data_IF_437962080045
#
_entry.id   IF_437962080045
#
_cell.length_a   1.000
_cell.length_b   1.000
_cell.length_c   1.000
_cell.angle_alpha   90.00
_cell.angle_beta   90.00
_cell.angle_gamma   90.00
#
_symmetry.space_group_name_H-M   'P 1'
#
loop_
_entity.id
_entity.type
_entity.pdbx_description
1 polymer ?
#
# COMPACT_ATOMS: atom_id res chain seq x y z
N UNK A 1 -9.06 0.94 28.21
CA UNK A 1 -9.85 -0.06 27.15
C UNK A 1 -11.26 -0.27 27.61
N UNK A 2 -11.91 0.28 26.32
CA UNK A 2 -13.45 0.23 26.67
C UNK A 2 -14.25 -0.79 26.30
N UNK A 3 -15.36 -1.77 26.30
CA UNK A 3 -15.68 -2.80 26.79
C UNK A 3 -15.78 -3.06 25.46
N UNK A 4 -16.79 -2.12 24.34
CA UNK A 4 -17.02 -2.60 23.00
C UNK A 4 -15.66 -2.58 22.36
N UNK A 5 -14.30 -2.06 22.76
CA UNK A 5 -13.12 -1.86 21.92
C UNK A 5 -12.74 -3.19 22.17
N UNK A 6 -12.58 -3.60 23.67
CA UNK A 6 -12.33 -5.23 23.63
C UNK A 6 -12.97 -6.33 23.09
N UNK A 7 -14.07 -6.19 22.67
CA UNK A 7 -14.84 -7.26 22.38
C UNK A 7 -14.13 -7.17 20.90
N UNK A 8 -14.08 -6.01 19.77
CA UNK A 8 -13.68 -5.78 18.64
C UNK A 8 -12.43 -6.33 18.50
N UNK A 9 -11.32 -6.48 19.37
CA UNK A 9 -10.27 -6.56 19.18
C UNK A 9 -10.55 -8.37 19.74
N UNK A 10 -11.07 -8.95 20.97
CA UNK A 10 -11.37 -10.13 20.65
C UNK A 10 -12.19 -11.02 19.47
N UNK A 11 -12.62 -10.42 18.95
CA UNK A 11 -13.09 -10.94 17.54
C UNK A 11 -12.36 -10.81 16.55
N UNK A 12 -11.11 -9.96 16.57
CA UNK A 12 -10.42 -10.07 15.30
C UNK A 12 -9.02 -11.25 15.46
N UNK A 13 -8.80 -11.33 16.89
CA UNK A 13 -7.77 -12.23 17.19
C UNK A 13 -8.61 -13.57 17.05
N UNK A 14 -9.77 -13.90 17.24
CA UNK A 14 -10.48 -15.25 17.37
C UNK A 14 -10.67 -15.74 15.36
N UNK A 15 -10.75 -14.26 14.33
CA UNK A 15 -10.78 -14.36 13.33
C UNK A 15 -9.11 -14.81 12.41
N UNK A 16 -8.45 -14.06 12.90
CA UNK A 16 -6.89 -14.13 12.85
C UNK A 16 -6.50 -15.71 13.11
N UNK A 17 -7.13 -16.49 14.23
CA UNK A 17 -6.34 -17.69 14.85
C UNK A 17 -7.09 -18.81 14.22
N UNK A 18 -8.73 -18.64 13.22
CA UNK A 18 -9.13 -19.36 12.65
C UNK A 18 -8.64 -19.93 11.31
N UNK A 19 -8.03 -18.21 10.58
CA UNK A 19 -7.35 -18.28 9.30
C UNK A 19 -6.09 -18.81 9.25
N UNK A 20 -5.46 -18.56 10.31
CA UNK A 20 -3.83 -19.37 10.19
C UNK A 20 -3.74 -20.88 10.85
N UNK A 21 -5.43 -21.28 11.06
CA UNK A 21 -5.45 -22.67 12.05
C UNK A 21 -5.16 -22.70 13.43
N UNK A 22 -4.62 -21.67 14.07
CA UNK A 22 -4.16 -21.91 15.14
C UNK A 22 -5.83 -21.74 15.99
N UNK A 23 -5.02 -23.02 17.33
CA UNK A 23 -6.20 -22.58 18.62
C UNK A 23 -5.95 -21.44 19.52
N UNK A 24 -6.62 -21.09 19.85
CA UNK A 24 -6.56 -20.22 21.18
C UNK A 24 -5.58 -20.40 22.34
N UNK A 25 -5.59 -22.05 22.55
CA UNK A 25 -4.39 -22.99 23.89
C UNK A 25 -3.20 -22.41 23.00
N UNK A 26 -2.71 -22.43 21.58
CA UNK A 26 -1.90 -22.68 21.29
C UNK A 26 -0.61 -21.30 21.31
N UNK A 27 -1.42 -20.29 21.33
CA UNK A 27 -1.44 -18.76 21.52
C UNK A 27 -1.27 -18.73 22.69
N UNK A 28 -2.01 -19.03 23.55
CA UNK A 28 -2.02 -18.97 25.17
C UNK A 28 -0.61 -19.82 26.04
N UNK A 29 -0.31 -20.86 25.23
CA UNK A 29 0.67 -21.32 25.74
C UNK A 29 1.93 -20.76 24.98
N UNK A 30 1.99 -19.97 23.91
CA UNK A 30 2.92 -19.53 23.67
C UNK A 30 3.43 -18.23 24.19
N UNK A 31 2.31 -17.53 24.65
CA UNK A 31 2.50 -16.25 25.46
C UNK A 31 2.60 -16.18 26.60
N UNK A 32 2.83 -17.56 27.19
CA UNK A 32 2.39 -17.81 28.62
C UNK A 32 1.35 -17.10 29.76
N UNK A 33 0.20 -17.26 28.77
CA UNK A 33 -0.47 -16.99 29.79
C UNK A 33 -1.79 -18.27 29.78
N UNK A 34 -2.81 -17.84 31.31
CA UNK A 34 -3.21 -18.93 31.33
C UNK A 34 -4.40 -19.49 30.50
N UNK A 35 -4.45 -20.58 30.36
CA UNK A 35 -5.29 -21.61 29.48
C UNK A 35 -6.64 -21.29 29.55
N UNK A 36 -7.50 -20.43 28.43
CA UNK A 36 -8.67 -20.40 28.72
C UNK A 36 -8.80 -18.34 28.49
N UNK A 37 -7.71 -17.67 28.97
CA UNK A 37 -7.38 -16.09 29.58
C UNK A 37 -8.25 -15.44 28.25
N UNK A 38 -7.83 -16.05 26.72
CA UNK A 38 -8.21 -14.92 25.89
C UNK A 38 -9.88 -15.28 25.61
N UNK A 39 -10.90 -16.87 25.98
CA UNK A 39 -11.83 -16.83 26.06
C UNK A 39 -12.52 -16.38 27.47
N UNK A 40 -11.60 -15.63 28.64
CA UNK A 40 -12.50 -14.75 29.14
C UNK A 40 -12.70 -13.15 28.92
N UNK A 41 -11.37 -12.97 28.03
CA UNK A 41 -11.82 -11.90 27.50
C UNK A 41 -12.78 -11.20 27.14
N UNK A 42 -13.62 -12.07 26.13
CA UNK A 42 -14.44 -11.97 25.24
C UNK A 42 -15.81 -11.97 25.89
N UNK A 43 -15.79 -12.11 27.02
CA UNK A 43 -17.11 -12.51 28.08
C UNK A 43 -17.25 -11.23 29.12
N UNK A 44 -16.81 -10.34 28.71
CA UNK A 44 -16.90 -8.89 29.54
C UNK A 44 -17.89 -8.09 30.01
N UNK A 45 -19.16 -9.11 30.19
CA UNK A 45 -20.14 -8.79 31.18
C UNK A 45 -19.59 -8.75 32.88
N UNK A 46 -19.00 -8.36 33.40
CA UNK A 46 -18.50 -8.39 34.97
C UNK A 46 -17.04 -8.59 34.99
N UNK A 47 -16.78 -7.47 35.07
CA UNK A 47 -15.43 -7.11 36.04
C UNK A 47 -14.34 -7.96 36.17
N UNK A 48 -13.23 -8.51 35.69
CA UNK A 48 -12.10 -9.08 36.30
C UNK A 48 -10.88 -8.80 35.16
N UNK A 49 -11.04 -9.29 33.69
CA UNK A 49 -10.46 -9.14 32.80
C UNK A 49 -10.02 -8.11 31.35
N UNK A 50 -9.34 -7.22 32.28
CA UNK A 50 -8.59 -6.31 30.67
C UNK A 50 -7.61 -6.64 29.79
N UNK A 51 -7.67 -6.63 28.85
CA UNK A 51 -6.83 -6.78 27.66
C UNK A 51 -5.96 -5.56 27.89
N UNK A 52 -4.53 -5.77 28.40
CA UNK A 52 -3.44 -4.94 28.86
C UNK A 52 -2.54 -4.35 27.83
N UNK A 53 -1.91 -3.56 27.20
CA UNK A 53 -1.34 -3.02 26.23
C UNK A 53 -0.15 -4.43 25.64
N UNK A 54 0.51 -4.35 27.00
CA UNK A 54 1.67 -5.35 26.65
C UNK A 54 1.09 -7.01 26.08
N UNK A 55 -0.33 -7.17 26.60
CA UNK A 55 -0.69 -8.39 26.08
C UNK A 55 -1.09 -8.36 24.38
N UNK A 56 -1.87 -6.77 24.54
CA UNK A 56 -2.02 -6.98 22.80
C UNK A 56 -1.04 -6.36 22.18
N UNK A 57 0.25 -6.10 22.48
CA UNK A 57 1.33 -6.15 21.27
C UNK A 57 1.79 -7.50 21.41
N UNK A 58 2.56 -8.53 22.41
CA UNK A 58 2.37 -9.70 22.35
C UNK A 58 1.98 -10.59 21.07
N UNK A 59 0.70 -10.32 21.43
CA UNK A 59 -0.77 -11.09 20.10
C UNK A 59 -0.60 -10.55 19.06
N UNK A 60 -0.07 -9.11 18.60
CA UNK A 60 0.08 -8.65 17.59
C UNK A 60 1.18 -9.22 16.92
N UNK A 61 2.57 -9.45 17.95
CA UNK A 61 3.67 -10.09 17.48
C UNK A 61 3.37 -11.53 16.90
N UNK A 62 2.96 -12.20 18.07
CA UNK A 62 2.58 -13.74 17.29
C UNK A 62 1.86 -13.83 16.02
N UNK A 63 0.95 -12.63 15.77
CA UNK A 63 -0.10 -12.71 14.85
C UNK A 63 0.58 -12.32 13.67
N UNK A 64 1.69 -11.88 13.74
CA UNK A 64 2.46 -11.18 12.64
C UNK A 64 1.95 -9.62 12.14
N UNK A 65 0.74 -8.99 12.80
CA UNK A 65 0.20 -8.04 12.73
C UNK A 65 0.11 -6.32 13.57
N UNK A 66 -0.10 -5.77 13.09
CA UNK A 66 0.01 -4.51 14.15
C UNK A 66 -1.30 -4.51 15.39
N UNK A 67 -0.63 -3.93 16.67
CA UNK A 67 -1.54 -3.67 17.47
C UNK A 67 -3.23 -3.04 16.53
N UNK A 68 -2.91 -1.63 15.83
CA UNK A 68 -3.81 -0.99 15.54
C UNK A 68 -4.47 -1.76 14.35
N UNK A 69 -4.28 -2.83 14.09
CA UNK A 69 -4.44 -3.81 12.99
C UNK A 69 -5.89 -4.78 14.07
N UNK A 70 -5.43 -5.52 14.82
CA UNK A 70 -6.39 -5.62 16.14
C UNK A 70 -7.19 -4.90 16.57
N UNK A 71 -7.60 -3.61 16.61
CA UNK A 71 -8.27 -2.92 17.21
C UNK A 71 -9.12 -2.51 16.14
N UNK A 72 -9.04 -2.57 14.79
CA UNK A 72 -9.81 -2.45 13.86
C UNK A 72 -11.40 -2.30 13.88
N UNK A 73 -12.17 -1.56 14.16
CA UNK A 73 -13.36 -1.66 14.23
C UNK A 73 -14.37 -2.23 12.89
N UNK A 74 -13.70 -3.03 11.74
CA UNK A 74 -14.23 -3.24 10.52
C UNK A 74 -13.00 -4.51 9.92
N UNK A 75 -13.34 -5.72 10.53
CA UNK A 75 -12.77 -7.06 10.18
C UNK A 75 -14.13 -7.10 9.47
N UNK A 76 -15.19 -6.42 8.93
CA UNK A 76 -16.26 -6.54 8.08
C UNK A 76 -16.31 -6.05 6.73
N UNK A 77 -14.79 -5.46 6.58
CA UNK A 77 -14.96 -5.06 5.09
C UNK A 77 -14.53 -6.31 4.66
N UNK A 78 -14.74 -6.04 3.29
CA UNK A 78 -14.51 -6.88 1.74
C UNK A 78 -13.69 -7.83 1.52
N UNK A 79 -13.68 -8.95 1.15
CA UNK A 79 -12.29 -9.62 1.04
C UNK A 79 -11.45 -9.05 0.25
N UNK A 80 -11.15 -8.08 -0.44
CA UNK A 80 -10.05 -6.63 -1.01
C UNK A 80 -9.41 -6.65 -0.46
N UNK A 81 -10.18 -6.43 1.27
CA UNK A 81 -8.74 -5.83 2.20
C UNK A 81 -7.68 -6.56 2.69
N UNK A 82 -8.77 -7.74 3.08
CA UNK A 82 -8.05 -9.15 3.51
C UNK A 82 -7.06 -9.47 2.22
N UNK A 83 -6.98 -9.20 1.87
CA UNK A 83 -6.32 -9.42 -0.05
C UNK A 83 -4.87 -8.54 -0.03
N UNK A 84 -5.26 -7.70 0.36
CA UNK A 84 -4.61 -5.76 -0.08
C UNK A 84 -3.05 -6.51 1.71
N UNK A 85 -3.85 -6.51 2.59
CA UNK A 85 -3.23 -7.09 3.65
C UNK A 85 -2.25 -7.97 3.54
N UNK A 86 -2.97 -9.15 3.03
CA UNK A 86 -1.93 -10.47 2.67
C UNK A 86 -0.70 -10.06 1.62
N UNK A 87 -0.94 -9.37 1.16
CA UNK A 87 -0.59 -8.75 -0.22
C UNK A 87 1.13 -8.18 0.45
N UNK A 88 0.88 -6.59 1.19
CA UNK A 88 1.46 -5.81 1.73
C UNK A 88 2.39 -6.56 2.79
N UNK A 89 1.79 -7.44 3.52
CA UNK A 89 2.72 -8.34 4.55
C UNK A 89 4.05 -9.01 3.70
N UNK A 90 3.34 -9.89 2.49
CA UNK A 90 4.56 -10.68 1.89
C UNK A 90 5.48 -9.82 1.39
N UNK A 91 5.07 -8.27 0.91
CA UNK A 91 5.89 -7.85 0.00
C UNK A 91 7.07 -7.35 1.62
N UNK A 92 6.22 -7.26 2.66
CA UNK A 92 7.43 -6.47 3.92
C UNK A 92 8.36 -7.25 4.19
N UNK A 93 7.42 -8.41 4.34
CA UNK A 93 8.70 -10.04 4.82
C UNK A 93 9.78 -10.04 3.78
N UNK A 94 9.50 -9.96 2.59
CA UNK A 94 10.09 -10.58 1.36
C UNK A 94 11.25 -9.00 1.57
N UNK A 95 10.97 -7.99 1.09
CA UNK A 95 11.57 -6.80 1.45
C UNK A 95 12.95 -6.79 3.09
N UNK A 96 12.57 -7.10 4.09
CA UNK A 96 13.43 -7.18 5.08
C UNK A 96 14.34 -8.31 4.83
N UNK A 97 13.83 -9.42 4.23
CA UNK A 97 14.78 -10.67 3.92
C UNK A 97 15.72 -10.89 2.96
N UNK A 98 15.50 -9.69 1.95
CA UNK A 98 16.55 -9.61 0.72
C UNK A 98 16.04 -10.59 -0.19
N UNK A 99 14.73 -11.01 0.30
CA UNK A 99 14.20 -11.47 -1.13
C UNK A 99 13.67 -11.00 -2.29
N UNK A 100 13.70 -9.45 -2.25
CA UNK A 100 13.12 -8.31 -3.04
C UNK A 100 14.03 -7.44 -3.57
N UNK A 101 14.15 -7.45 -4.61
CA UNK A 101 15.12 -6.38 -5.27
C UNK A 101 14.52 -4.72 -5.62
N UNK A 102 14.97 -4.00 -4.98
CA UNK A 102 14.37 -2.81 -5.16
C UNK A 102 15.26 -1.62 -5.89
N UNK A 103 14.44 -0.50 -7.11
CA UNK A 103 15.30 -0.09 -7.74
C UNK A 103 14.61 1.24 -7.91
N UNK A 104 15.63 2.12 -8.01
CA UNK A 104 14.81 3.72 -7.54
C UNK A 104 15.14 4.24 -9.23
N UNK A 105 13.90 5.01 -9.37
CA UNK A 105 14.01 6.30 -10.60
C UNK A 105 14.28 7.42 -9.81
N UNK A 106 15.29 8.50 -10.45
CA UNK A 106 15.57 9.55 -9.56
C UNK A 106 14.69 10.52 -10.37
N UNK A 107 13.72 11.44 -9.31
CA UNK A 107 13.16 12.43 -9.62
C UNK A 107 13.84 13.54 -10.88
N UNK A 108 15.01 13.65 -11.33
CA UNK A 108 16.17 14.21 -12.71
C UNK A 108 15.55 13.19 -13.79
N UNK A 109 15.72 12.09 -13.32
CA UNK A 109 15.29 10.79 -14.56
C UNK A 109 13.59 11.23 -15.21
N UNK A 110 12.71 11.88 -14.19
CA UNK A 110 11.42 11.47 -14.16
C UNK A 110 11.50 13.49 -15.27
N UNK A 111 11.85 14.12 -15.19
CA UNK A 111 11.92 15.43 -15.18
C UNK A 111 12.51 15.00 -16.80
N UNK A 112 13.34 14.05 -17.22
CA UNK A 112 13.85 13.70 -18.57
C UNK A 112 12.87 13.38 -19.60
N UNK A 113 11.41 13.33 -19.02
CA UNK A 113 10.48 12.37 -19.96
C UNK A 113 9.34 13.53 -20.84
N UNK A 114 9.74 14.83 -20.58
CA UNK A 114 9.03 15.41 -20.96
C UNK A 114 10.10 16.26 -22.55
N UNK A 115 11.06 15.15 -22.90
CA UNK A 115 12.21 16.03 -23.78
C UNK A 115 12.06 14.40 -25.01
N UNK A 116 11.65 13.56 -24.44
CA UNK A 116 11.46 12.14 -25.40
C UNK A 116 11.25 11.11 -25.09
N UNK A 117 9.33 11.05 -25.84
CA UNK A 117 8.99 10.06 -26.24
C UNK A 117 8.91 8.17 -25.97
N UNK A 118 10.59 8.33 -26.60
CA UNK A 118 10.71 6.72 -26.02
C UNK A 118 11.65 6.28 -24.68
N UNK A 119 11.78 7.22 -23.86
CA UNK A 119 11.89 6.56 -22.60
C UNK A 119 10.75 6.80 -21.63
N UNK A 120 9.61 6.57 -22.16
CA UNK A 120 8.55 6.90 -21.82
C UNK A 120 7.90 5.49 -21.12
N UNK A 121 8.24 3.98 -21.59
CA UNK A 121 7.93 2.75 -21.54
C UNK A 121 8.98 2.47 -20.38
N UNK A 122 10.24 2.77 -19.74
CA UNK A 122 11.28 2.68 -18.46
C UNK A 122 10.89 2.77 -17.69
N UNK A 123 9.85 3.77 -16.80
CA UNK A 123 9.52 4.97 -16.04
C UNK A 123 8.03 4.17 -14.65
N UNK A 124 7.88 2.88 -15.52
CA UNK A 124 6.51 2.11 -15.09
C UNK A 124 5.39 2.78 -15.55
N UNK A 125 4.53 2.58 -14.70
CA UNK A 125 3.04 2.86 -15.71
C UNK A 125 2.56 4.06 -15.76
N UNK A 126 3.38 4.93 -15.25
CA UNK A 126 3.09 6.34 -15.21
C UNK A 126 3.30 7.24 -16.49
N UNK A 127 4.49 6.60 -17.42
CA UNK A 127 4.91 7.37 -18.60
C UNK A 127 3.47 6.54 -19.92
N UNK A 128 2.65 7.07 -20.66
CA UNK A 128 1.87 6.36 -21.77
C UNK A 128 1.08 7.88 -21.77
N UNK A 129 1.47 8.10 -23.67
CA UNK A 129 0.48 9.45 -23.98
C UNK A 129 -0.89 8.65 -24.19
N UNK A 130 -1.58 9.56 -23.88
CA UNK A 130 -3.42 9.67 -24.12
C UNK A 130 -3.90 10.46 -25.48
N UNK A 131 -3.80 10.50 -26.46
CA UNK A 131 -4.04 11.53 -27.07
C UNK A 131 -5.66 11.62 -27.48
N UNK A 132 -6.40 10.78 -27.19
CA UNK A 132 -8.01 10.69 -26.86
C UNK A 132 -8.59 9.64 -25.84
N UNK A 133 -9.29 9.38 -24.82
CA UNK A 133 -9.81 9.10 -23.86
C UNK A 133 -11.04 8.46 -24.32
N UNK A 134 -11.65 6.88 -24.93
CA UNK A 134 -12.75 6.36 -25.32
C UNK A 134 -13.90 5.82 -23.98
N UNK A 135 -15.06 6.35 -23.58
CA UNK A 135 -15.96 5.60 -22.79
C UNK A 135 -15.60 4.18 -22.48
N UNK A 136 -15.22 3.65 -23.62
CA UNK A 136 -14.95 1.73 -23.43
C UNK A 136 -13.62 1.99 -22.13
N UNK A 137 -12.98 2.84 -22.23
CA UNK A 137 -11.63 2.69 -21.19
C UNK A 137 -12.06 3.60 -19.72
N UNK A 138 -13.85 3.76 -19.77
CA UNK A 138 -13.80 3.96 -18.18
C UNK A 138 -13.85 2.97 -17.64
N UNK A 139 -14.60 1.79 -18.12
CA UNK A 139 -15.10 0.87 -17.35
C UNK A 139 -13.94 0.08 -16.98
N UNK A 140 -12.66 0.56 -17.05
CA UNK A 140 -11.40 0.01 -16.50
C UNK A 140 -11.36 0.93 -15.06
N UNK A 141 -11.80 1.88 -14.60
CA UNK A 141 -12.18 2.46 -13.10
C UNK A 141 -13.00 2.30 -12.69
N UNK A 142 -12.75 2.45 -10.91
CA UNK A 142 -13.85 2.26 -9.97
C UNK A 142 -15.12 3.69 -10.88
N UNK A 143 -16.34 2.56 -10.25
CA UNK A 143 -17.36 3.60 -10.45
C UNK A 143 -17.42 5.09 -9.80
N UNK A 144 -16.51 5.21 -9.14
CA UNK A 144 -17.16 6.70 -8.81
C UNK A 144 -15.51 7.63 -9.24
N UNK A 145 -14.67 7.22 -10.04
CA UNK A 145 -14.00 7.35 -10.79
C UNK A 145 -14.47 7.88 -12.42
N UNK A 146 -14.81 7.09 -12.44
CA UNK A 146 -16.07 6.92 -14.50
C UNK A 146 -16.97 8.19 -14.23
N UNK A 147 -17.20 8.35 -12.51
CA UNK A 147 -18.63 9.33 -12.91
C UNK A 147 -18.34 10.85 -12.27
N UNK A 148 -16.56 10.94 -12.17
CA UNK A 148 -16.15 12.32 -11.48
C UNK A 148 -15.34 12.46 -12.73
N UNK A 149 -15.16 11.52 -13.76
CA UNK A 149 -14.70 12.16 -15.24
C UNK A 149 -15.28 12.37 -16.56
N UNK A 150 -17.00 12.07 -16.18
CA UNK A 150 -17.83 11.89 -17.64
C UNK A 150 -18.46 13.14 -17.43
N UNK A 151 -18.47 14.40 -16.40
CA UNK A 151 -18.50 15.67 -16.99
C UNK A 151 -17.47 16.84 -17.37
N UNK A 152 -16.11 16.32 -16.98
CA UNK A 152 -14.99 16.64 -18.10
C UNK A 152 -14.33 16.19 -19.39
N UNK A 153 -15.22 15.21 -19.56
CA UNK A 153 -14.73 14.47 -21.03
C UNK A 153 -15.02 15.70 -22.09
N UNK A 154 -16.22 16.58 -22.05
CA UNK A 154 -17.19 17.18 -22.65
C UNK A 154 -16.86 18.86 -22.87
N UNK A 155 -15.86 19.33 -21.66
CA UNK A 155 -15.21 20.45 -21.48
C UNK A 155 -14.03 20.76 -22.09
N UNK A 156 -13.66 21.31 -23.37
CA UNK A 156 -12.71 21.40 -23.94
C UNK A 156 -11.46 23.02 -23.45
N UNK A 157 -10.93 21.97 -22.49
CA UNK A 157 -10.33 23.07 -21.26
C UNK A 157 -8.79 22.43 -21.27
N UNK A 158 -7.92 23.18 -22.17
CA UNK A 158 -6.33 22.83 -22.14
C UNK A 158 -5.84 22.52 -20.61
N UNK A 159 -5.75 21.14 -20.40
CA UNK A 159 -5.44 20.60 -19.36
C UNK A 159 -3.62 20.35 -19.30
N UNK A 160 -3.04 21.90 -19.15
CA UNK A 160 -1.39 21.74 -20.08
C UNK A 160 -0.75 21.79 -18.58
N UNK A 161 -0.95 21.14 -17.69
CA UNK A 161 -0.19 21.32 -16.20
C UNK A 161 0.06 19.74 -15.66
N UNK A 162 0.88 18.84 -15.99
CA UNK A 162 1.33 18.06 -15.06
C UNK A 162 0.33 16.64 -14.53
N UNK A 163 0.51 15.75 -15.20
CA UNK A 163 -0.47 14.27 -14.70
C UNK A 163 0.08 13.64 -15.57
N UNK A 164 0.11 12.37 -14.49
CA UNK A 164 1.14 11.25 -14.46
C UNK A 164 0.10 10.24 -13.60
N UNK A 165 -0.72 9.01 -14.26
CA UNK A 165 -0.16 7.75 -15.04
C UNK A 165 -1.07 7.43 -15.85
N UNK A 166 -0.76 6.96 -17.07
CA UNK A 166 -1.83 6.77 -17.72
C UNK A 166 -2.90 7.34 -18.02
N UNK A 167 -3.16 9.02 -17.40
CA UNK A 167 -3.92 9.50 -17.26
C UNK A 167 -4.52 9.73 -15.92
N UNK A 168 -4.38 8.58 -15.47
CA UNK A 168 -5.34 8.78 -13.75
C UNK A 168 -4.05 8.21 -12.75
N UNK A 169 -3.38 9.43 -12.08
CA UNK A 169 -3.64 9.03 -10.47
C UNK A 169 -4.63 9.30 -9.87
N UNK A 170 -5.35 8.03 -9.19
CA UNK A 170 -6.53 7.96 -8.70
C UNK A 170 -6.65 8.63 -7.46
N UNK A 171 -5.80 9.64 -7.49
CA UNK A 171 -5.95 10.91 -6.77
C UNK A 171 -6.94 12.23 -7.28
N UNK A 172 -6.78 11.55 -8.50
CA UNK A 172 -7.61 13.01 -9.24
C UNK A 172 -8.92 12.66 -9.39
N UNK A 173 -10.17 13.79 -8.76
CA UNK A 173 -11.27 13.72 -8.40
C UNK A 173 -11.31 13.55 -7.18
N UNK A 174 -10.37 13.00 -6.43
CA UNK A 174 -10.69 12.07 -4.71
C UNK A 174 -11.65 12.83 -3.98
N UNK A 175 -12.65 13.20 -3.58
CA UNK A 175 -13.09 13.51 -2.24
C UNK A 175 -12.79 12.88 -0.95
N UNK A 176 -11.94 13.35 -0.40
CA UNK A 176 -10.63 13.13 0.60
C UNK A 176 -11.77 14.17 1.55
N UNK A 177 -12.28 13.31 2.52
CA UNK A 177 -13.37 14.54 3.65
C UNK A 177 -14.71 15.09 2.62
N UNK A 178 -13.93 16.11 2.82
CA UNK A 178 -15.22 17.21 2.45
C UNK A 178 -14.44 18.16 0.89
N UNK A 179 -13.14 17.71 0.66
CA UNK A 179 -12.27 18.75 -0.21
C UNK A 179 -12.06 17.96 -1.67
N UNK A 180 -12.29 17.98 -2.85
CA UNK A 180 -12.08 17.38 -3.89
C UNK A 180 -10.56 17.51 -4.30
N UNK A 181 -9.33 16.63 -4.16
CA UNK A 181 -8.23 16.65 -4.81
C UNK A 181 -8.02 17.03 -6.58
N UNK A 182 -7.71 17.74 -7.02
CA UNK A 182 -7.54 17.72 -8.45
C UNK A 182 -6.43 17.37 -9.32
N UNK A 183 -5.29 17.79 -8.40
CA UNK A 183 -3.90 17.82 -8.91
C UNK A 183 -3.50 17.25 -8.10
N UNK A 184 -2.48 16.63 -8.79
CA UNK A 184 -1.38 15.58 -8.11
C UNK A 184 0.00 15.88 -8.35
N UNK A 185 1.07 15.86 -7.39
CA UNK A 185 2.63 15.97 -7.81
C UNK A 185 3.26 14.75 -7.03
N UNK A 186 4.40 14.30 -7.66
CA UNK A 186 5.17 13.53 -7.34
C UNK A 186 6.07 14.23 -6.81
N UNK A 187 6.18 13.94 -5.48
CA UNK A 187 7.37 14.80 -4.54
C UNK A 187 8.69 14.21 -3.76
N UNK A 188 8.99 12.55 -4.45
CA UNK A 188 10.15 11.85 -3.99
C UNK A 188 10.58 10.93 -5.17
N UNK A 189 11.66 10.29 -4.89
CA UNK A 189 11.50 9.37 -5.64
C UNK A 189 10.90 8.00 -5.36
N UNK A 190 10.62 7.09 -6.65
CA UNK A 190 10.03 6.55 -7.14
C UNK A 190 10.51 4.82 -6.90
N UNK A 191 10.14 4.31 -6.96
CA UNK A 191 10.81 2.55 -6.28
C UNK A 191 10.06 1.03 -6.81
N UNK A 192 10.62 0.22 -7.34
CA UNK A 192 10.37 -0.03 -7.53
C UNK A 192 10.90 -1.90 -7.82
N UNK A 193 9.70 -3.26 -7.83
CA UNK A 193 10.71 -4.10 -7.90
C UNK A 193 9.62 -5.03 -8.46
N UNK A 194 10.28 -6.15 -9.30
CA UNK A 194 9.91 -7.39 -9.76
C UNK A 194 8.94 -8.21 -9.01
N UNK A 195 7.95 -8.49 -9.16
CA UNK A 195 7.67 -9.90 -8.53
C UNK A 195 7.22 -10.96 -9.23
N UNK A 196 8.02 -12.09 -9.01
CA UNK A 196 8.06 -13.09 -9.85
C UNK A 196 6.87 -14.43 -9.80
N UNK A 197 6.43 -13.83 -8.57
CA UNK A 197 4.75 -15.20 -8.86
C UNK A 197 4.19 -14.66 -9.47
N UNK A 198 3.95 -13.26 -9.69
CA UNK A 198 2.81 -13.08 -10.32
C UNK A 198 3.25 -12.34 -11.66
N UNK A 199 4.25 -12.36 -12.01
CA UNK A 199 4.75 -11.72 -13.13
C UNK A 199 5.15 -10.31 -13.68
N UNK A 200 4.53 -9.61 -12.14
CA UNK A 200 4.25 -8.12 -12.53
C UNK A 200 5.42 -7.37 -12.04
N UNK A 201 5.59 -6.46 -11.98
CA UNK A 201 6.56 -5.20 -11.35
C UNK A 201 5.56 -4.12 -10.67
N UNK A 202 5.80 -3.88 -9.36
CA UNK A 202 5.31 -3.30 -8.56
C UNK A 202 5.93 -1.70 -8.37
N UNK A 203 5.30 -0.93 -8.08
CA UNK A 203 5.81 0.95 -8.22
C UNK A 203 4.84 1.34 -6.94
N UNK A 204 6.15 2.25 -6.30
CA UNK A 204 5.46 2.98 -5.12
C UNK A 204 6.03 4.17 -5.72
N UNK A 205 4.85 5.31 -5.36
CA UNK A 205 5.11 6.90 -5.78
C UNK A 205 4.92 7.42 -4.52
N UNK A 206 5.95 8.51 -4.28
CA UNK A 206 5.45 9.57 -3.05
C UNK A 206 4.71 10.60 -4.04
N UNK A 207 3.61 11.39 -3.49
CA UNK A 207 2.70 12.17 -4.16
C UNK A 207 2.29 13.43 -3.16
N UNK A 208 1.94 14.14 -3.57
CA UNK A 208 1.43 15.23 -3.17
C UNK A 208 -0.22 15.76 -3.64
N UNK A 209 -1.11 15.73 -3.20
CA UNK A 209 -2.45 16.38 -3.39
C UNK A 209 -2.61 17.77 -3.33
N UNK A 210 -3.24 18.60 -4.24
CA UNK A 210 -3.49 19.70 -4.00
C UNK A 210 -5.45 19.72 -5.08
N UNK A 211 -6.28 20.84 -4.15
CA UNK A 211 -7.48 20.88 -5.04
C UNK A 211 -7.00 21.87 -6.15
N UNK A 212 -8.09 22.49 -6.70
CA UNK A 212 -8.13 22.94 -8.40
C UNK A 212 -7.39 24.36 -7.79
N UNK A 213 -7.90 24.83 -6.50
CA UNK A 213 -7.30 26.55 -6.08
C UNK A 213 -5.71 25.99 -5.75
N UNK A 214 -5.45 25.18 -5.05
CA UNK A 214 -3.77 25.12 -4.74
C UNK A 214 -3.88 25.74 -2.79
N UNK A 215 -5.28 25.43 -2.28
CA UNK A 215 -5.49 25.83 -1.29
C UNK A 215 -5.40 24.59 -0.36
N UNK A 216 -5.88 23.50 -0.54
CA UNK A 216 -6.08 22.62 0.17
C UNK A 216 -4.81 21.76 -0.61
N UNK A 217 -4.11 20.57 0.36
CA UNK A 217 -2.51 20.36 -0.04
C UNK A 217 -2.83 18.87 0.94
N UNK A 218 -2.48 17.74 0.88
CA UNK A 218 -1.88 16.97 1.25
C UNK A 218 -0.83 16.01 0.52
N UNK A 219 0.14 16.27 1.79
CA UNK A 219 1.51 15.51 1.29
C UNK A 219 1.76 14.34 1.62
N UNK A 220 2.79 13.84 1.17
CA UNK A 220 3.26 12.37 1.65
C UNK A 220 2.53 11.32 1.77
N UNK A 221 1.52 11.15 0.58
CA UNK A 221 0.84 10.04 -0.17
C UNK A 221 1.98 9.35 -0.94
N UNK A 222 1.45 7.73 -0.33
CA UNK A 222 1.98 6.89 -0.98
C UNK A 222 0.70 6.07 -2.09
N UNK A 223 1.46 5.74 -3.26
CA UNK A 223 0.62 5.59 -4.27
C UNK A 223 1.45 4.22 -4.37
N UNK A 224 0.73 2.61 -4.65
CA UNK A 224 1.25 1.67 -5.14
C UNK A 224 -0.01 1.17 -6.20
N UNK A 225 1.02 0.88 -7.58
CA UNK A 225 0.74 0.15 -8.58
C UNK A 225 1.17 -1.08 -9.13
N UNK A 226 0.64 -1.89 -10.00
CA UNK A 226 0.90 -3.40 -10.34
C UNK A 226 0.87 -3.31 -11.70
N UNK A 227 2.34 -3.78 -12.31
CA UNK A 227 2.53 -3.92 -14.15
C UNK A 227 2.25 -4.75 -14.69
N UNK A 228 1.72 -5.75 -15.67
CA UNK A 228 1.53 -7.16 -15.91
C UNK A 228 1.18 -6.97 -16.97
N UNK A 229 2.21 -7.90 -18.11
CA UNK A 229 2.10 -7.57 -19.53
C UNK A 229 1.24 -6.48 -20.35
N UNK A 230 1.66 -5.33 -20.18
CA UNK A 230 1.16 -3.65 -20.33
C UNK A 230 -0.05 -3.08 -19.99
N UNK A 231 -0.70 -4.29 -18.92
CA UNK A 231 -2.07 -3.82 -17.93
C UNK A 231 -0.88 -2.83 -16.75
N UNK A 232 -1.60 -1.97 -16.35
CA UNK A 232 -1.30 -0.99 -15.38
C UNK A 232 -2.68 -0.72 -14.45
N UNK A 233 -2.56 -1.36 -13.00
CA UNK A 233 -3.81 -1.45 -12.14
C UNK A 233 -3.10 -0.62 -10.98
N UNK A 234 -4.02 0.34 -10.27
CA UNK A 234 -3.90 0.61 -9.26
C UNK A 234 -4.26 0.00 -8.02
N UNK A 235 -3.32 -0.11 -7.16
CA UNK A 235 -3.36 -0.93 -6.11
C UNK A 235 -4.41 -0.47 -4.76
N UNK A 236 -3.20 0.60 -4.35
CA UNK A 236 -3.95 1.52 -3.11
C UNK A 236 -2.99 2.37 -3.24
N UNK A 237 -3.67 3.61 -2.08
CA UNK A 237 -3.00 4.72 -1.59
C UNK A 237 -2.91 5.16 0.08
N UNK A 238 -1.92 5.68 0.83
CA UNK A 238 -1.85 5.76 2.21
C UNK A 238 -2.67 6.36 3.02
N UNK A 239 -3.93 6.66 2.42
CA UNK A 239 -5.18 7.73 2.59
C UNK A 239 -6.15 7.11 2.63
N UNK A 240 -6.43 6.18 2.18
CA UNK A 240 -7.98 5.64 1.47
C UNK A 240 -8.21 4.64 2.07
N UNK A 241 -7.23 3.93 2.89
CA UNK A 241 -7.43 2.57 3.60
C UNK A 241 -7.13 3.01 5.14
N UNK A 242 -7.75 1.77 5.97
CA UNK A 242 -7.57 1.98 7.27
C UNK A 242 -5.62 2.20 7.81
N UNK A 243 -5.90 2.49 9.00
CA UNK A 243 -4.20 3.10 9.51
C UNK A 243 -3.23 2.09 9.39
N UNK A 244 -3.84 0.64 9.09
CA UNK A 244 -2.75 -0.31 9.18
C UNK A 244 -2.22 -0.75 7.74
N UNK A 245 -3.26 -0.42 6.53
CA UNK A 245 -2.68 -0.63 5.27
C UNK A 245 -1.72 0.53 4.69
N UNK A 246 -2.61 1.77 5.56
CA UNK A 246 -1.78 2.88 5.21
C UNK A 246 -0.55 2.86 5.79
N UNK A 247 0.13 3.13 7.13
CA UNK A 247 1.27 2.47 7.86
C UNK A 247 1.91 1.72 7.04
N UNK A 248 1.50 0.41 7.05
CA UNK A 248 2.47 -0.26 6.15
C UNK A 248 2.57 -0.26 4.63
N UNK A 249 2.28 0.24 3.60
CA UNK A 249 2.73 1.20 2.87
C UNK A 249 3.57 2.61 2.68
N UNK A 250 3.53 3.08 3.39
CA UNK A 250 4.59 4.04 4.47
C UNK A 250 5.92 3.40 4.17
N UNK A 251 5.64 2.66 5.23
CA UNK A 251 6.82 1.32 6.10
C UNK A 251 7.78 0.64 4.79
N UNK A 252 6.75 -0.08 3.66
CA UNK A 252 7.19 -0.43 2.73
C UNK A 252 7.82 0.42 1.26
N UNK A 253 7.31 1.78 1.57
CA UNK A 253 8.56 2.79 1.06
C UNK A 253 9.54 3.23 1.39
N UNK A 254 9.45 3.85 2.80
CA UNK A 254 11.09 3.75 3.17
C UNK A 254 11.82 2.39 3.48
N UNK A 255 11.79 0.89 3.41
CA UNK A 255 12.58 0.04 3.57
C UNK A 255 12.86 0.30 1.96
N UNK A 256 12.04 0.67 0.86
CA UNK A 256 12.15 0.63 -0.27
C UNK A 256 13.73 1.44 -0.78
N UNK A 257 13.36 2.87 0.24
CA UNK A 257 14.58 3.76 -0.29
C UNK A 257 15.92 3.24 0.78
N UNK A 258 15.50 3.14 2.02
CA UNK A 258 16.57 2.25 2.55
C UNK A 258 17.83 1.15 1.90
N UNK A 259 17.02 0.52 1.22
CA UNK A 259 17.71 -0.64 0.31
C UNK A 259 18.66 -0.22 -0.72
N UNK A 260 17.95 1.06 -1.19
CA UNK A 260 18.11 1.64 -2.90
C UNK A 260 19.41 2.77 -2.21
N UNK A 261 19.74 3.33 -0.65
CA UNK A 261 20.30 4.54 -0.59
C UNK A 261 21.89 3.61 0.42
N UNK A 262 21.88 2.02 0.71
CA UNK A 262 22.79 1.77 0.99
C UNK A 262 23.23 0.91 -0.06
N UNK A 263 24.61 2.05 -0.88
CA UNK A 263 25.24 1.72 -1.74
C UNK A 263 25.51 0.29 -1.66
N UNK A 264 25.05 -0.05 -2.91
CA UNK A 264 24.87 -1.64 -3.13
C UNK A 264 25.78 -1.90 -4.26
N UNK A 265 26.26 -2.95 -4.48
CA UNK A 265 27.22 -3.23 -5.54
C UNK A 265 26.19 -3.75 -6.29
N UNK A 266 26.30 -3.05 -7.80
CA UNK A 266 25.54 -3.06 -8.76
C UNK A 266 25.41 -4.95 -9.50
N UNK A 267 24.37 -4.72 -10.00
CA UNK A 267 23.72 -5.95 -10.13
C UNK A 267 24.17 -7.09 -10.90
N UNK A 268 25.88 -6.37 -11.97
CA UNK A 268 26.88 -6.98 -12.58
C UNK A 268 27.92 -7.21 -11.65
N UNK A 269 28.08 -6.14 -11.06
CA UNK A 269 29.63 -6.26 -9.82
C UNK A 269 29.25 -7.64 -8.63
N UNK A 270 28.03 -7.64 -8.40
CA UNK A 270 27.31 -9.11 -7.53
C UNK A 270 27.49 -10.05 -8.54
N UNK A 271 26.65 -10.49 -9.52
CA UNK A 271 26.79 -11.48 -10.38
C UNK A 271 28.66 -11.68 -10.67
N UNK A 272 29.26 -10.73 -11.04
CA UNK A 272 30.89 -11.16 -11.13
C UNK A 272 31.53 -11.18 -9.42
N UNK A 273 31.20 -10.97 -8.40
CA UNK A 273 31.39 -11.28 -6.91
C UNK A 273 30.65 -13.09 -6.64
N UNK A 274 29.49 -13.60 -6.96
CA UNK A 274 29.16 -14.35 -6.97
C UNK A 274 30.03 -15.65 -7.61
N UNK A 275 30.55 -15.36 -8.75
CA UNK A 275 31.50 -16.44 -9.75
C UNK A 275 32.31 -16.48 -9.14
N UNK A 276 33.22 -15.32 -8.79
CA UNK A 276 34.45 -15.25 -8.32
C UNK A 276 34.82 -16.20 -6.86
N UNK A 277 33.73 -16.17 -5.61
CA UNK A 277 33.59 -17.15 -4.47
C UNK A 277 33.20 -18.71 -4.55
N UNK A 278 32.74 -18.69 -5.97
CA UNK A 278 32.47 -20.11 -6.30
C UNK A 278 33.57 -21.01 -6.84
N UNK A 279 34.72 -20.16 -6.46
CA UNK A 279 36.20 -20.80 -7.10
C UNK A 279 37.04 -20.81 -6.11
#
# INVERSE_FOLDING_TARGET
>A
MEYKQQQVIMNNIDRLLDKQGIKRSTIEDALSISRGYLSRLKKSEGKAYTLSYDLLKKIADYLNVSMDYLTLNTFDHTTDENSLIDFFESLYSMSIEDNLFWNVIELNELNRIEDDPDYWGSLGPIAKKIERANPDELELFPDYIAKSVEDYIYQDITLWSILWVGWQSLGKGRKIEEVVYTKVNITGEVFHTYLEKINSTLYLYRVEYTDSDGVNKLSDIIEAYLVADDENQFICNSTDWGEYISSKLRDLYQIARDKCSDTRLDENARKLLKQFNAN
#
